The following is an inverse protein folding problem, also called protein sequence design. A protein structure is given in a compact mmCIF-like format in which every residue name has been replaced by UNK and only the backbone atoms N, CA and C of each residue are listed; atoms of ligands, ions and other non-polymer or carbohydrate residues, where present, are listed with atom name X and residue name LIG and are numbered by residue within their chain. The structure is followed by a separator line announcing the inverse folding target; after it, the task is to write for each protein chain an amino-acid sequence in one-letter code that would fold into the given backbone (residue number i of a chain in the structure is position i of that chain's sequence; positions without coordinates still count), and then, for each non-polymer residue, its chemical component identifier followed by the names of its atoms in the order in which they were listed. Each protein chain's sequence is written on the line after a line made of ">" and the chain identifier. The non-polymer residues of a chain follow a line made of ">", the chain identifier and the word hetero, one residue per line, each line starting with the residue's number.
data_IF_470026855030
#
_entry.id   IF_470026855030
#
_cell.length_a   1.000
_cell.length_b   1.000
_cell.length_c   1.000
_cell.angle_alpha   90.00
_cell.angle_beta   90.00
_cell.angle_gamma   90.00
#
_symmetry.space_group_name_H-M   'P 1'
#
loop_
_entity.id
_entity.type
_entity.pdbx_description
1 polymer ?
#
# COMPACT_ATOMS: atom_id res chain seq x y z
N UNK A 1 -0.17 -7.24 13.29
CA UNK A 1 1.12 -7.34 12.45
C UNK A 1 1.76 -7.97 12.72
N UNK A 2 2.75 -8.12 13.88
CA UNK A 2 3.42 -9.46 14.60
C UNK A 2 2.77 -10.69 14.81
N UNK A 3 1.70 -10.97 15.68
CA UNK A 3 0.77 -11.93 15.94
C UNK A 3 0.69 -12.80 14.48
N UNK A 4 -0.47 -11.99 13.78
CA UNK A 4 -0.51 -12.14 12.36
C UNK A 4 0.49 -12.71 11.31
N UNK A 5 1.51 -12.73 11.92
CA UNK A 5 2.61 -13.22 10.57
C UNK A 5 2.85 -12.57 9.50
N UNK A 6 2.36 -11.11 9.44
CA UNK A 6 2.57 -9.94 8.34
C UNK A 6 3.78 -9.17 8.35
N UNK A 7 4.50 -8.78 9.67
CA UNK A 7 6.24 -8.38 9.81
C UNK A 7 6.79 -9.33 11.04
N UNK A 8 8.20 -9.35 11.04
CA UNK A 8 8.96 -10.24 11.65
C UNK A 8 9.85 -8.85 12.33
N UNK A 9 10.23 -9.44 13.59
CA UNK A 9 11.55 -8.69 14.19
C UNK A 9 12.53 -8.60 13.25
N UNK A 10 13.51 -7.67 13.34
CA UNK A 10 14.98 -7.67 12.66
C UNK A 10 15.99 -6.59 13.55
N UNK A 11 17.09 -7.25 14.00
CA UNK A 11 18.43 -7.13 14.72
C UNK A 11 18.34 -5.65 14.08
N UNK A 12 19.32 -5.74 12.72
CA UNK A 12 19.94 -5.41 11.81
C UNK A 12 19.54 -4.99 10.46
N UNK A 13 19.65 -4.02 10.05
CA UNK A 13 18.71 -3.55 8.31
C UNK A 13 19.71 -2.54 7.79
N UNK A 14 20.40 -2.74 6.45
CA UNK A 14 21.07 -2.14 5.70
C UNK A 14 19.95 -0.43 4.99
N UNK A 15 18.66 -1.14 5.09
CA UNK A 15 17.34 -0.42 4.73
C UNK A 15 16.65 -0.06 5.91
N UNK A 16 16.29 1.05 6.07
CA UNK A 16 15.06 2.03 7.01
C UNK A 16 14.16 2.80 6.53
N UNK A 17 12.84 3.04 6.65
CA UNK A 17 11.96 3.62 6.36
C UNK A 17 11.66 4.05 7.35
N UNK A 18 10.82 5.83 7.84
CA UNK A 18 10.56 5.97 9.11
C UNK A 18 9.19 5.48 9.04
N UNK A 19 8.84 5.42 10.27
CA UNK A 19 6.99 4.75 10.68
C UNK A 19 6.65 6.34 10.94
N UNK A 20 5.49 6.23 10.47
CA UNK A 20 4.55 7.88 10.64
C UNK A 20 2.80 7.05 11.29
N UNK A 21 2.38 7.47 11.87
CA UNK A 21 1.09 7.40 12.61
C UNK A 21 -0.09 8.45 12.42
N UNK A 22 -1.04 7.75 11.99
CA UNK A 22 -1.87 8.57 12.07
C UNK A 22 -3.58 7.69 12.62
N UNK A 23 -3.95 8.29 12.99
CA UNK A 23 -5.65 8.35 13.64
C UNK A 23 -6.77 8.23 12.54
N UNK A 24 -7.41 6.82 12.79
CA UNK A 24 -8.54 7.27 11.11
C UNK A 24 -9.80 7.46 12.13
N UNK A 25 -11.11 7.60 11.35
CA UNK A 25 -11.82 8.56 11.76
C UNK A 25 -13.09 7.89 12.44
N UNK A 26 -12.62 6.11 13.23
CA UNK A 26 -13.14 5.47 13.95
C UNK A 26 -12.64 5.43 15.34
N UNK A 27 -11.33 6.07 15.30
CA UNK A 27 -10.61 6.04 16.70
C UNK A 27 -9.18 5.06 16.62
N UNK A 28 -9.46 4.04 15.80
CA UNK A 28 -8.22 3.71 15.57
C UNK A 28 -6.98 3.61 15.22
N UNK A 29 -5.61 3.18 15.41
CA UNK A 29 -4.30 3.80 15.36
C UNK A 29 -3.92 2.94 13.94
N UNK A 30 -3.67 3.74 12.68
CA UNK A 30 -2.96 3.12 11.78
C UNK A 30 -1.64 3.47 11.21
N UNK A 31 -0.66 2.68 11.44
CA UNK A 31 0.60 2.49 11.00
C UNK A 31 1.13 3.06 9.76
N UNK A 32 1.96 3.96 9.48
CA UNK A 32 2.29 3.41 7.91
C UNK A 32 4.08 3.70 7.95
N UNK A 33 4.65 3.33 6.35
CA UNK A 33 5.83 3.45 6.57
C UNK A 33 6.04 3.98 5.30
N UNK A 34 6.97 5.61 5.80
CA UNK A 34 7.34 5.86 4.37
C UNK A 34 8.14 5.47 3.65
N UNK A 35 7.83 4.77 2.30
CA UNK A 35 8.48 4.21 1.42
C UNK A 35 8.57 4.99 0.57
N UNK A 36 8.76 7.13 0.44
CA UNK A 36 9.20 7.62 -0.99
C UNK A 36 10.81 7.37 -1.10
N UNK A 37 11.76 7.49 -0.84
CA UNK A 37 12.87 7.34 -1.15
C UNK A 37 13.20 5.64 -1.70
N UNK A 38 12.82 4.24 -0.97
CA UNK A 38 12.73 3.23 -1.67
C UNK A 38 11.61 3.26 -2.60
N UNK A 39 10.63 3.58 -3.21
CA UNK A 39 10.14 3.59 -4.49
C UNK A 39 10.96 4.28 -5.53
N UNK A 40 11.40 5.24 -5.48
CA UNK A 40 12.12 6.13 -6.15
C UNK A 40 13.18 5.20 -6.61
N UNK A 41 13.76 4.48 -5.78
CA UNK A 41 14.98 3.94 -5.79
C UNK A 41 14.31 2.43 -6.86
N UNK A 42 13.10 1.99 -6.95
CA UNK A 42 12.17 0.84 -7.22
C UNK A 42 12.12 1.06 -8.79
N UNK A 43 12.55 -0.02 -9.68
CA UNK A 43 11.92 -0.02 -11.34
C UNK A 43 9.98 -0.08 -11.26
N UNK A 44 10.05 0.68 -11.81
CA UNK A 44 7.94 0.68 -11.58
C UNK A 44 8.08 -0.12 -13.07
N UNK A 45 6.90 -1.17 -12.86
CA UNK A 45 6.58 -1.79 -13.72
C UNK A 45 4.42 -1.78 -13.58
N UNK A 46 3.98 -1.19 -14.23
CA UNK A 46 2.53 -0.53 -14.48
C UNK A 46 1.92 -1.70 -15.34
N UNK A 47 1.06 -2.40 -13.92
CA UNK A 47 -0.04 -3.23 -15.04
C UNK A 47 -1.27 -1.61 -15.12
N UNK A 48 -1.51 -2.50 -16.49
CA UNK A 48 -2.74 -1.41 -17.05
C UNK A 48 -4.29 -1.80 -15.83
N UNK A 49 -4.09 -1.03 -15.18
CA UNK A 49 -5.63 -0.37 -14.36
C UNK A 49 -6.34 0.12 -15.15
N UNK A 50 -7.89 -0.35 -15.82
CA UNK A 50 -8.42 -0.03 -16.73
C UNK A 50 -9.22 1.80 -15.96
N UNK A 51 -9.66 2.54 -16.72
CA UNK A 51 -10.41 3.99 -15.97
C UNK A 51 -11.99 3.48 -15.42
N UNK A 52 -12.69 4.25 -14.50
CA UNK A 52 -13.71 3.84 -14.23
C UNK A 52 -14.57 3.82 -15.23
N UNK A 53 -14.70 4.50 -16.43
CA UNK A 53 -14.99 4.82 -16.99
C UNK A 53 -15.30 3.05 -18.15
N UNK A 54 -14.45 2.90 -18.40
CA UNK A 54 -13.64 1.41 -19.66
C UNK A 54 -14.59 0.36 -18.55
N UNK A 55 -14.34 0.36 -17.49
CA UNK A 55 -15.03 -0.97 -16.28
C UNK A 55 -16.26 -0.92 -16.21
N UNK A 56 -16.68 0.37 -16.58
CA UNK A 56 -18.53 0.69 -16.35
C UNK A 56 -19.01 0.05 -17.97
N UNK A 57 -18.42 0.70 -19.06
CA UNK A 57 -18.91 0.42 -20.30
C UNK A 57 -18.90 -1.17 -20.68
N UNK A 58 -18.36 -1.50 -19.87
CA UNK A 58 -17.79 -3.81 -19.94
C UNK A 58 -19.21 -3.77 -18.99
N UNK A 59 -20.06 -3.30 -18.69
CA UNK A 59 -21.31 -3.90 -17.53
C UNK A 59 -22.44 -3.22 -18.01
N UNK A 60 -22.64 -2.21 -19.21
CA UNK A 60 -23.66 -1.65 -19.49
C UNK A 60 -24.46 -2.59 -20.72
N UNK A 61 -25.50 -3.29 -20.56
CA UNK A 61 -25.38 -4.91 -21.46
C UNK A 61 -25.84 -5.83 -20.37
N UNK A 62 -26.20 -5.73 -19.45
CA UNK A 62 -26.40 -7.53 -18.49
C UNK A 62 -27.99 -6.70 -18.64
N UNK A 63 -28.72 -6.98 -19.21
CA UNK A 63 -29.94 -7.69 -19.00
C UNK A 63 -30.38 -8.67 -18.00
#
# INVERSE_FOLDING_TARGET
>A
MLKSGIVKPLDESEWVSPMVISIKKDGQIRIYVDYREPNDACVIDPFPTPFTEEILEGVVGCE
#
